data_IF_861573931926
#
_entry.id   IF_861573931926
#
_cell.length_a   1.000
_cell.length_b   1.000
_cell.length_c   1.000
_cell.angle_alpha   90.00
_cell.angle_beta   90.00
_cell.angle_gamma   90.00
#
_symmetry.space_group_name_H-M   'P 1'
#
loop_
_entity.id
_entity.type
_entity.pdbx_description
1 polymer ?
#
# COMPACT_ATOMS: atom_id res chain seq x y z
N UNK A 1 31.06 -23.87 -13.05
CA UNK A 1 30.87 -23.38 -12.34
C UNK A 1 30.26 -21.91 -12.90
N UNK A 2 31.33 -21.23 -13.08
CA UNK A 2 31.12 -19.54 -13.88
C UNK A 2 30.14 -19.70 -15.12
N UNK A 3 29.67 -20.39 -15.99
CA UNK A 3 28.59 -20.30 -16.78
C UNK A 3 27.39 -20.80 -16.32
N UNK A 4 27.23 -21.75 -15.02
CA UNK A 4 26.12 -21.56 -14.20
C UNK A 4 25.70 -20.35 -14.11
N UNK A 5 26.41 -19.36 -13.31
CA UNK A 5 26.33 -18.21 -12.32
C UNK A 5 25.52 -17.14 -13.10
N UNK A 6 26.25 -17.41 -14.44
CA UNK A 6 25.73 -16.65 -15.72
C UNK A 6 23.44 -16.94 -16.07
N UNK A 7 23.63 -18.28 -16.46
CA UNK A 7 22.09 -18.60 -16.47
C UNK A 7 21.67 -18.54 -14.98
N UNK A 8 21.97 -18.32 -13.87
CA UNK A 8 21.34 -18.34 -12.87
C UNK A 8 20.80 -16.90 -12.44
N UNK A 9 21.90 -15.96 -13.39
CA UNK A 9 21.82 -14.33 -13.16
C UNK A 9 20.06 -14.17 -14.37
N UNK A 10 21.08 -14.50 -15.72
CA UNK A 10 19.79 -14.26 -17.18
C UNK A 10 18.44 -15.13 -16.85
N UNK A 11 18.79 -16.61 -15.89
CA UNK A 11 17.58 -17.20 -16.46
C UNK A 11 16.44 -16.74 -14.90
N UNK A 12 16.66 -16.63 -13.65
CA UNK A 12 15.73 -16.37 -13.05
C UNK A 12 15.38 -14.79 -13.10
N UNK A 13 15.08 -14.18 -14.26
CA UNK A 13 14.86 -12.34 -14.48
C UNK A 13 14.10 -11.61 -13.90
N UNK A 14 13.04 -12.66 -13.01
CA UNK A 14 12.35 -11.87 -12.10
C UNK A 14 12.83 -11.58 -11.04
N UNK A 15 13.37 -12.15 -10.23
CA UNK A 15 13.97 -11.87 -8.78
C UNK A 15 15.72 -11.89 -8.47
N UNK A 16 16.66 -12.25 -9.60
CA UNK A 16 17.84 -12.01 -9.74
C UNK A 16 17.52 -10.47 -9.64
N UNK A 17 17.20 -9.79 -10.90
CA UNK A 17 17.28 -8.82 -11.13
C UNK A 17 16.37 -7.29 -9.96
N UNK A 18 15.22 -8.15 -9.79
CA UNK A 18 15.05 -6.73 -8.50
C UNK A 18 15.74 -7.27 -7.04
N UNK A 19 16.69 -8.18 -7.00
CA UNK A 19 17.35 -8.69 -5.76
C UNK A 19 18.27 -7.37 -5.89
N UNK A 20 19.15 -7.10 -7.00
CA UNK A 20 20.28 -6.06 -7.61
C UNK A 20 19.56 -4.59 -7.39
N UNK A 21 18.67 -4.51 -8.14
CA UNK A 21 17.61 -3.07 -7.89
C UNK A 21 17.52 -2.79 -6.54
N UNK A 22 16.77 -3.66 -5.74
CA UNK A 22 16.44 -3.70 -4.10
C UNK A 22 17.81 -3.51 -3.47
N UNK A 23 18.84 -4.51 -3.44
CA UNK A 23 20.29 -3.62 -2.99
C UNK A 23 21.06 -2.24 -3.54
N UNK A 24 20.87 -1.55 -4.34
CA UNK A 24 21.26 -0.52 -4.90
C UNK A 24 20.49 0.47 -3.90
N UNK A 25 19.06 0.28 -4.32
CA UNK A 25 18.15 1.05 -3.22
C UNK A 25 18.44 1.08 -1.78
N UNK A 26 18.89 0.23 -1.34
CA UNK A 26 18.98 -0.18 -0.02
C UNK A 26 20.47 0.57 0.38
N UNK A 27 21.46 0.42 -0.40
CA UNK A 27 22.42 1.62 0.14
C UNK A 27 22.40 2.79 -0.39
N UNK A 28 21.35 3.00 -0.91
CA UNK A 28 21.47 4.72 -1.63
C UNK A 28 20.55 5.42 -0.56
N UNK A 29 19.34 4.35 0.22
CA UNK A 29 18.53 5.38 1.35
C UNK A 29 19.16 4.39 2.67
N UNK A 30 19.82 3.56 2.41
CA UNK A 30 20.11 2.89 3.45
C UNK A 30 18.62 2.27 4.30
N UNK A 31 19.07 0.81 4.57
CA UNK A 31 18.27 0.01 5.49
C UNK A 31 16.86 0.25 6.27
N UNK A 32 17.56 1.43 6.97
CA UNK A 32 16.57 2.16 7.97
C UNK A 32 15.61 2.71 7.69
N UNK A 33 15.62 3.71 6.28
CA UNK A 33 14.78 4.68 5.45
C UNK A 33 14.10 4.22 4.65
N UNK A 34 13.69 3.02 4.75
CA UNK A 34 12.74 2.14 3.69
C UNK A 34 11.36 1.67 4.71
N UNK A 35 11.91 1.08 5.99
CA UNK A 35 10.67 0.88 7.09
C UNK A 35 10.20 1.86 7.31
N UNK A 36 10.93 3.55 7.78
CA UNK A 36 10.36 4.17 8.42
C UNK A 36 9.25 5.10 7.34
N UNK A 37 10.45 5.15 6.00
CA UNK A 37 8.97 5.76 4.63
C UNK A 37 7.70 4.45 4.84
N UNK A 38 7.87 3.48 4.71
CA UNK A 38 6.66 2.82 4.34
C UNK A 38 6.05 2.72 6.37
N UNK A 39 6.03 3.04 6.88
CA UNK A 39 5.42 3.05 8.94
C UNK A 39 4.89 4.39 8.31
N UNK A 40 5.05 5.69 7.77
CA UNK A 40 4.72 6.84 7.55
C UNK A 40 3.56 6.84 6.36
N UNK A 41 4.11 5.95 5.35
CA UNK A 41 2.85 5.87 4.59
C UNK A 41 2.03 5.25 4.82
N UNK A 42 2.10 4.39 5.52
CA UNK A 42 1.32 3.33 5.88
C UNK A 42 0.11 4.16 7.01
N UNK A 43 1.02 4.85 7.95
CA UNK A 43 -0.13 5.79 8.58
C UNK A 43 -0.90 6.69 8.14
N UNK A 44 -0.53 7.15 7.02
CA UNK A 44 -0.88 8.43 6.58
C UNK A 44 -2.13 8.00 5.43
N UNK A 45 -2.12 6.41 4.80
CA UNK A 45 -2.92 5.67 3.86
C UNK A 45 -4.12 5.26 4.72
N UNK A 46 -3.77 4.51 6.18
CA UNK A 46 -4.72 4.43 7.31
C UNK A 46 -5.39 5.45 7.74
N UNK A 47 -5.19 6.54 8.01
CA UNK A 47 -6.03 7.92 8.45
C UNK A 47 -6.66 8.36 7.66
N UNK A 48 -6.27 8.28 6.02
CA UNK A 48 -6.88 8.51 4.59
C UNK A 48 -8.21 7.77 4.31
N UNK A 49 -7.79 6.53 4.93
CA UNK A 49 -8.79 5.50 4.90
C UNK A 49 -10.16 5.60 5.94
N UNK A 50 -9.81 5.85 7.17
CA UNK A 50 -10.55 6.09 7.87
C UNK A 50 -11.58 7.44 8.08
N UNK A 51 -11.08 8.66 7.80
CA UNK A 51 -11.90 10.12 7.49
C UNK A 51 -12.18 9.25 6.29
N UNK A 52 -11.92 8.87 4.91
CA UNK A 52 -12.95 9.03 3.96
C UNK A 52 -14.15 7.66 4.47
N UNK A 53 -14.09 6.78 5.33
CA UNK A 53 -15.29 5.97 5.91
C UNK A 53 -16.01 6.74 6.71
N UNK A 54 -16.02 7.55 7.59
CA UNK A 54 -16.40 8.45 8.11
C UNK A 54 -17.15 9.41 7.61
N UNK A 55 -16.73 9.92 6.89
CA UNK A 55 -17.48 10.90 5.22
C UNK A 55 -18.55 10.06 4.89
N UNK A 56 -18.04 8.62 4.65
CA UNK A 56 -19.11 7.84 4.01
C UNK A 56 -20.39 7.82 4.72
N UNK A 57 -19.55 7.32 6.14
CA UNK A 57 -21.26 7.24 7.13
C UNK A 57 -22.09 8.49 6.95
N UNK A 58 -21.43 9.35 7.34
CA UNK A 58 -21.83 10.92 7.25
C UNK A 58 -23.04 10.57 6.36
N UNK A 59 -22.86 10.51 5.32
CA UNK A 59 -23.54 10.79 3.71
C UNK A 59 -24.49 9.31 3.80
N UNK A 60 -24.29 8.66 4.20
CA UNK A 60 -24.97 7.31 4.29
C UNK A 60 -25.75 7.19 5.75
N UNK A 61 -25.64 7.85 6.73
CA UNK A 61 -26.79 8.32 7.70
C UNK A 61 -28.20 9.05 7.14
N UNK A 62 -29.11 8.08 6.94
CA UNK A 62 -30.26 8.62 6.30
C UNK A 62 -31.13 9.74 6.59
N UNK A 63 -31.51 10.75 5.39
CA UNK A 63 -32.74 11.00 5.23
C UNK A 63 -34.01 10.04 5.24
N UNK A 64 -33.81 10.01 6.79
CA UNK A 64 -35.25 8.87 7.54
C UNK A 64 -35.82 9.64 8.65
N UNK A 65 -35.81 11.02 8.28
CA UNK A 65 -37.08 11.78 8.77
C UNK A 65 -38.01 12.41 7.55
N UNK A 66 -39.32 12.18 8.15
CA UNK A 66 -40.17 12.06 7.19
C UNK A 66 -40.73 11.06 6.38
N UNK A 67 -41.56 9.90 6.67
CA UNK A 67 -42.38 9.44 6.25
C UNK A 67 -43.36 8.25 7.55
N UNK A 68 -43.76 9.44 8.47
CA UNK A 68 -45.07 8.91 9.19
C UNK A 68 -46.10 10.35 8.96
N UNK A 69 -46.37 10.21 7.42
CA UNK A 69 -48.10 10.58 7.03
C UNK A 69 -48.90 9.72 5.87
N UNK A 70 -50.01 9.29 6.80
CA UNK A 70 -51.07 8.58 6.04
C UNK A 70 -51.21 7.50 6.81
N UNK A 71 -51.56 7.40 7.54
CA UNK A 71 -52.67 5.98 8.16
C UNK A 71 -53.65 7.17 8.90
N UNK A 72 -55.01 8.17 8.60
CA UNK A 72 -56.13 8.20 9.10
C UNK A 72 -56.80 7.79 7.47
#
# INVERSE_FOLDING_TARGET
MTLCFISLLFGNLGLSEVLIIAFVVLLLFGGKKIPELMRGIGKGVSSFRQGMNEIQDEIKKPIDDKQDVGKQ
#
